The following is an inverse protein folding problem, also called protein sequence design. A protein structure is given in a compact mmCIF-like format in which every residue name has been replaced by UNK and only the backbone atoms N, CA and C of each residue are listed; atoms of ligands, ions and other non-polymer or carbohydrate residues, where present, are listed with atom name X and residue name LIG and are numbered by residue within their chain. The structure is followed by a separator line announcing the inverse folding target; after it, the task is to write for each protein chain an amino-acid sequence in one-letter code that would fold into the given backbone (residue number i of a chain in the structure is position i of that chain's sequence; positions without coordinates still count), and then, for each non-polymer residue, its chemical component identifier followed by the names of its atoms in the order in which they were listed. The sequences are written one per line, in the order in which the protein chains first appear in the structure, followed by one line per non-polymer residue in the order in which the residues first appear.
data_IF_141142943298
#
_entry.id   IF_141142943298
#
_cell.length_a   1.000
_cell.length_b   1.000
_cell.length_c   1.000
_cell.angle_alpha   90.00
_cell.angle_beta   90.00
_cell.angle_gamma   90.00
#
_symmetry.space_group_name_H-M   'P 1'
#
loop_
_entity.id
_entity.type
_entity.pdbx_description
1 polymer ?
#
# COMPACT_ATOMS: atom_id res chain seq x y z
N UNK A 1 -47.05 18.53 18.04
CA UNK A 1 -45.42 18.52 18.62
C UNK A 1 -44.84 17.13 17.91
N UNK A 2 -45.98 16.18 18.44
CA UNK A 2 -45.48 14.74 18.04
C UNK A 2 -45.12 15.06 16.45
N UNK A 3 -45.29 15.23 15.44
CA UNK A 3 -45.38 14.91 14.15
C UNK A 3 -44.16 16.11 13.61
N UNK A 4 -44.22 16.87 14.65
CA UNK A 4 -42.71 17.97 14.01
C UNK A 4 -41.22 17.45 14.81
N UNK A 5 -41.44 16.55 15.91
CA UNK A 5 -40.28 16.01 16.56
C UNK A 5 -40.14 14.66 16.53
N UNK A 6 -41.01 13.70 15.15
CA UNK A 6 -40.77 12.72 14.49
C UNK A 6 -40.34 13.41 12.99
N UNK A 7 -40.22 14.59 12.25
CA UNK A 7 -39.40 15.14 11.25
C UNK A 7 -38.04 14.99 11.51
N UNK A 8 -38.38 15.97 12.84
CA UNK A 8 -37.07 16.63 12.95
C UNK A 8 -35.53 15.37 13.53
N UNK A 9 -36.56 14.03 14.11
CA UNK A 9 -35.70 12.98 14.28
C UNK A 9 -35.10 12.33 12.67
N UNK A 10 -36.26 12.37 11.81
CA UNK A 10 -35.79 11.61 10.99
C UNK A 10 -34.84 12.79 9.59
N UNK A 11 -34.89 14.16 9.83
CA UNK A 11 -34.00 14.67 9.23
C UNK A 11 -32.06 14.46 10.03
N UNK A 12 -31.91 14.33 11.30
CA UNK A 12 -31.47 14.50 12.05
C UNK A 12 -30.58 13.11 11.64
N UNK A 13 -31.48 11.85 11.41
CA UNK A 13 -30.48 10.54 11.09
C UNK A 13 -30.39 10.68 10.12
N UNK A 14 -31.33 11.05 8.62
CA UNK A 14 -30.17 11.21 7.55
C UNK A 14 -28.84 12.06 6.86
N UNK A 15 -29.14 13.03 7.83
CA UNK A 15 -27.67 14.27 7.70
C UNK A 15 -26.70 13.14 8.38
N UNK A 16 -27.04 12.73 9.86
CA UNK A 16 -25.89 11.58 10.99
C UNK A 16 -25.40 10.17 8.91
N UNK A 17 -26.86 9.41 8.34
CA UNK A 17 -26.28 8.85 7.71
C UNK A 17 -25.74 9.21 6.53
N UNK A 18 -25.64 10.45 5.86
CA UNK A 18 -25.27 10.95 5.07
C UNK A 18 -23.40 11.20 5.18
N UNK A 19 -23.11 11.89 6.42
CA UNK A 19 -21.98 12.49 7.03
C UNK A 19 -20.97 10.82 7.10
N UNK A 20 -21.52 9.80 7.66
CA UNK A 20 -21.10 8.43 7.94
C UNK A 20 -20.52 8.20 6.52
N UNK A 21 -21.81 7.94 5.46
CA UNK A 21 -21.16 7.92 4.08
C UNK A 21 -20.05 8.29 3.12
N UNK A 22 -20.19 10.05 3.73
CA UNK A 22 -19.19 10.85 3.26
C UNK A 22 -17.74 9.93 3.97
N UNK A 23 -17.82 9.90 5.07
CA UNK A 23 -16.59 10.02 6.18
C UNK A 23 -16.02 8.34 5.41
N UNK A 24 -16.61 7.40 4.97
CA UNK A 24 -16.55 6.34 4.23
C UNK A 24 -15.69 6.16 3.60
N UNK A 25 -16.75 7.21 2.59
CA UNK A 25 -16.14 7.12 0.75
C UNK A 25 -14.82 8.11 0.96
N UNK A 26 -14.30 8.83 1.50
CA UNK A 26 -13.09 9.86 2.11
C UNK A 26 -11.92 8.73 2.28
N UNK A 27 -12.86 8.15 3.41
CA UNK A 27 -11.35 6.68 3.88
C UNK A 27 -10.98 6.13 3.16
N UNK A 28 -12.25 5.48 2.46
CA UNK A 28 -11.22 5.05 0.88
C UNK A 28 -10.81 5.55 -0.14
N UNK A 29 -11.14 6.93 -0.30
CA UNK A 29 -10.13 7.32 -0.91
C UNK A 29 -8.99 7.36 -0.85
N UNK A 30 -8.77 8.48 0.57
CA UNK A 30 -7.68 8.26 1.15
C UNK A 30 -6.37 7.18 1.19
N UNK A 31 -7.56 6.00 1.47
CA UNK A 31 -6.18 4.71 1.24
C UNK A 31 -6.48 3.61 0.25
N UNK A 32 -6.85 4.24 -0.69
CA UNK A 32 -6.92 3.55 -2.06
C UNK A 32 -5.28 3.58 -2.63
N UNK A 33 -4.61 4.51 -2.39
CA UNK A 33 -3.04 4.44 -3.28
C UNK A 33 -2.34 3.73 -2.29
N UNK A 34 -2.78 3.84 -0.67
CA UNK A 34 -1.60 3.57 0.17
C UNK A 34 -1.83 1.69 0.01
N UNK A 35 -0.06 1.68 0.61
CA UNK A 35 0.38 0.15 1.12
C UNK A 35 0.95 -0.10 2.01
N UNK A 36 0.81 -0.53 3.35
CA UNK A 36 0.96 0.14 5.08
C UNK A 36 1.89 -1.32 4.79
N UNK A 37 1.47 -2.62 3.92
CA UNK A 37 2.09 -3.73 4.55
C UNK A 37 3.41 -4.03 3.63
N UNK A 38 4.01 -5.27 3.72
CA UNK A 38 4.60 -5.91 2.59
C UNK A 38 3.69 -6.87 1.82
N UNK A 39 2.28 -7.39 2.45
CA UNK A 39 1.59 -8.04 1.24
C UNK A 39 0.87 -7.22 0.68
N UNK A 40 0.36 -6.02 0.79
CA UNK A 40 0.11 -5.20 0.25
C UNK A 40 0.55 -4.68 -0.94
N UNK A 41 1.85 -4.05 -0.67
CA UNK A 41 3.14 -4.13 -1.71
C UNK A 41 3.09 -4.50 -2.87
N UNK A 42 3.30 -5.98 -2.28
CA UNK A 42 3.16 -7.12 -3.54
C UNK A 42 2.13 -7.22 -4.34
N UNK A 43 0.84 -7.42 -3.59
CA UNK A 43 -0.10 -7.46 -4.21
C UNK A 43 -0.34 -6.04 -5.13
N UNK A 44 -0.08 -4.89 -4.66
CA UNK A 44 0.69 -3.95 -5.90
C UNK A 44 1.06 -4.10 -7.12
N UNK A 45 2.03 -4.84 -7.38
CA UNK A 45 3.23 -5.56 -8.04
C UNK A 45 2.52 -6.68 -8.78
N UNK A 46 1.13 -7.14 -8.05
CA UNK A 46 0.76 -8.54 -9.11
C UNK A 46 1.36 -9.45 -8.48
N UNK A 47 2.11 -9.48 -7.30
CA UNK A 47 2.49 -10.91 -5.93
C UNK A 47 1.99 -11.36 -5.20
N UNK A 48 2.37 -12.30 -4.73
CA UNK A 48 1.54 -13.18 -3.50
C UNK A 48 2.87 -13.43 -2.46
N UNK A 49 3.00 -13.20 -1.41
CA UNK A 49 4.22 -13.72 -0.71
C UNK A 49 3.91 -14.65 0.30
N UNK A 50 4.94 -15.35 -0.14
CA UNK A 50 5.09 -17.12 1.24
C UNK A 50 5.42 -16.19 2.61
N UNK A 51 4.77 -16.67 3.54
CA UNK A 51 5.62 -16.79 5.34
C UNK A 51 6.35 -16.25 5.29
N UNK A 52 6.51 -14.98 6.01
CA UNK A 52 7.78 -13.78 6.09
C UNK A 52 7.47 -13.60 7.72
N UNK A 53 8.87 -13.10 7.72
CA UNK A 53 8.61 -11.88 9.13
C UNK A 53 9.67 -10.66 8.82
N UNK A 54 8.33 -9.43 9.19
CA UNK A 54 9.25 -8.34 8.81
C UNK A 54 10.80 -8.08 9.88
N UNK A 55 11.92 -7.92 9.15
CA UNK A 55 13.11 -7.74 10.13
C UNK A 55 13.48 -5.91 9.95
N UNK A 56 13.15 -5.68 9.40
CA UNK A 56 13.23 -4.03 9.28
C UNK A 56 11.89 -3.32 8.68
N UNK A 57 11.58 -2.05 9.30
CA UNK A 57 10.70 -1.24 8.41
C UNK A 57 10.98 0.23 8.63
N UNK A 58 11.03 0.78 7.45
CA UNK A 58 11.11 2.69 7.68
C UNK A 58 9.79 3.45 7.01
N UNK A 59 9.99 4.47 7.32
CA UNK A 59 8.80 5.17 6.71
C UNK A 59 9.42 6.68 7.18
N UNK A 60 8.60 7.66 6.05
CA UNK A 60 8.80 9.08 5.59
C UNK A 60 7.52 9.64 6.51
N UNK A 61 6.46 9.02 7.03
CA UNK A 61 5.37 9.67 7.66
C UNK A 61 5.88 10.99 8.85
N UNK A 62 6.81 11.17 9.48
CA UNK A 62 7.20 12.11 10.48
C UNK A 62 7.70 13.68 9.59
N UNK A 63 7.71 13.60 7.95
CA UNK A 63 8.55 14.01 7.55
C UNK A 63 7.08 14.89 6.92
N UNK A 64 6.89 16.39 7.41
CA UNK A 64 6.14 17.34 6.86
C UNK A 64 6.01 17.77 5.62
N UNK A 65 7.58 18.08 4.91
CA UNK A 65 7.98 19.17 3.76
C UNK A 65 7.91 17.89 2.26
N UNK A 66 7.16 16.65 2.41
CA UNK A 66 6.98 16.18 1.33
C UNK A 66 5.66 15.60 0.61
N UNK A 67 5.04 15.92 -0.07
CA UNK A 67 3.88 15.39 -0.65
C UNK A 67 3.78 13.62 -0.95
N UNK A 68 4.76 13.24 -1.01
CA UNK A 68 5.28 11.66 -1.20
C UNK A 68 5.68 10.81 -0.10
N UNK A 69 4.48 10.21 0.33
CA UNK A 69 4.54 9.27 1.84
C UNK A 69 5.39 7.44 0.95
N UNK A 70 6.25 7.02 1.99
CA UNK A 70 7.28 6.25 1.57
C UNK A 70 7.45 5.26 2.72
N UNK A 71 7.58 3.73 1.65
CA UNK A 71 7.36 3.16 2.97
C UNK A 71 8.62 2.18 2.39
N UNK A 72 9.21 1.33 3.23
CA UNK A 72 10.70 0.29 3.04
C UNK A 72 10.47 -1.16 3.85
N UNK A 73 10.12 -2.05 3.95
CA UNK A 73 10.39 -3.34 4.35
C UNK A 73 11.11 -4.33 4.23
N UNK A 74 12.38 -4.81 4.94
CA UNK A 74 12.60 -5.79 5.01
C UNK A 74 12.48 -7.20 5.45
N UNK A 75 11.96 -8.40 4.80
CA UNK A 75 11.92 -9.32 5.10
C UNK A 75 12.64 -10.52 4.88
N UNK A 76 12.15 -11.77 6.09
CA UNK A 76 12.99 -12.77 5.66
C UNK A 76 11.87 -13.93 5.46
N UNK A 77 12.02 -14.94 4.52
CA UNK A 77 11.11 -15.73 4.47
C UNK A 77 11.16 -17.03 5.18
N UNK A 78 10.12 -17.42 6.08
CA UNK A 78 10.25 -18.78 6.77
C UNK A 78 11.20 -20.22 6.44
N UNK A 79 10.73 -20.57 5.08
CA UNK A 79 11.76 -21.36 4.07
C UNK A 79 11.84 -20.60 3.18
N UNK A 80 12.83 -21.25 1.86
CA UNK A 80 13.38 -20.77 0.91
C UNK A 80 12.36 -20.56 -0.01
N UNK A 81 12.66 -19.67 -1.65
CA UNK A 81 11.46 -19.52 -1.88
C UNK A 81 11.56 -20.85 -3.13
N UNK A 82 10.24 -21.64 -3.63
CA UNK A 82 10.18 -22.96 -4.44
C UNK A 82 10.87 -22.46 -6.27
N UNK A 83 10.82 -23.30 -6.90
CA UNK A 83 11.40 -22.94 -8.11
C UNK A 83 10.10 -22.45 -9.03
N UNK A 84 9.20 -23.00 -8.50
CA UNK A 84 7.86 -22.68 -8.95
C UNK A 84 7.01 -21.09 -8.73
N UNK A 85 7.40 -20.80 -7.36
CA UNK A 85 7.59 -19.41 -6.96
C UNK A 85 8.15 -18.77 -7.72
N UNK A 86 9.76 -18.95 -8.12
CA UNK A 86 10.55 -18.36 -8.69
C UNK A 86 10.40 -17.96 -9.82
N UNK A 87 9.56 -19.09 -11.18
CA UNK A 87 9.64 -18.85 -12.02
C UNK A 87 8.10 -18.23 -12.14
N UNK A 88 6.91 -18.33 -11.72
CA UNK A 88 5.65 -17.35 -11.76
C UNK A 88 6.29 -15.94 -11.55
N UNK A 89 7.11 -15.59 -10.88
CA UNK A 89 7.83 -14.44 -10.67
C UNK A 89 8.12 -13.63 -12.02
N UNK A 90 9.51 -14.81 -12.41
CA UNK A 90 10.18 -14.45 -13.75
C UNK A 90 9.32 -14.41 -14.77
N UNK A 91 8.15 -14.81 -15.12
CA UNK A 91 7.38 -14.58 -16.29
C UNK A 91 6.84 -13.12 -16.02
N UNK A 92 7.05 -12.45 -15.06
CA UNK A 92 6.03 -11.10 -15.27
C UNK A 92 6.90 -10.10 -15.98
N UNK A 93 6.57 -9.14 -16.98
CA UNK A 93 6.86 -8.33 -17.77
C UNK A 93 7.78 -6.99 -16.56
N UNK A 94 7.12 -6.63 -15.48
CA UNK A 94 7.68 -5.94 -14.74
C UNK A 94 9.43 -6.88 -13.91
N UNK A 95 9.22 -8.18 -13.95
CA UNK A 95 10.35 -8.24 -13.48
C UNK A 95 11.72 -8.59 -14.21
N UNK A 96 12.97 -7.98 -13.52
CA UNK A 96 14.22 -8.64 -14.43
C UNK A 96 14.60 -9.20 -13.50
N UNK A 97 15.64 -10.15 -14.19
CA UNK A 97 16.70 -10.67 -13.61
C UNK A 97 18.20 -10.70 -13.53
N UNK A 98 18.94 -10.23 -12.50
CA UNK A 98 20.23 -9.89 -12.34
C UNK A 98 21.13 -10.77 -11.23
N UNK A 99 21.84 -11.51 -11.95
CA UNK A 99 22.50 -12.09 -10.78
C UNK A 99 22.02 -13.06 -9.60
N UNK A 100 20.90 -13.81 -10.07
CA UNK A 100 20.36 -14.39 -8.74
C UNK A 100 19.30 -13.56 -7.98
N UNK A 101 19.14 -12.23 -7.85
CA UNK A 101 18.33 -11.18 -7.66
C UNK A 101 17.28 -11.53 -8.44
N UNK A 102 15.76 -11.22 -8.29
CA UNK A 102 14.86 -10.46 -9.20
C UNK A 102 14.57 -9.47 -8.76
N UNK A 103 14.37 -8.43 -9.52
CA UNK A 103 13.83 -6.98 -8.81
C UNK A 103 12.41 -6.79 -10.02
N UNK A 104 11.46 -6.76 -9.04
CA UNK A 104 9.80 -6.15 -9.64
C UNK A 104 9.82 -4.42 -9.60
N UNK A 105 9.51 -4.20 -10.52
CA UNK A 105 9.30 -2.44 -10.56
C UNK A 105 8.01 -2.34 -11.64
N UNK A 106 7.04 -1.85 -10.81
CA UNK A 106 5.56 -1.66 -11.05
C UNK A 106 5.18 0.18 -10.69
N UNK A 107 4.15 0.93 -11.42
CA UNK A 107 3.70 2.02 -11.40
C UNK A 107 2.84 2.47 -11.96
N UNK A 108 2.05 2.95 -11.45
CA UNK A 108 1.11 4.16 -11.66
C UNK A 108 1.25 5.31 -11.79
N UNK A 109 1.93 6.11 -13.18
CA UNK A 109 2.60 7.42 -13.28
C UNK A 109 1.42 8.52 -11.98
N UNK A 110 2.32 9.06 -11.29
CA UNK A 110 1.75 10.36 -10.68
C UNK A 110 0.80 10.10 -9.60
N UNK A 111 0.93 8.66 -9.27
CA UNK A 111 0.26 8.27 -7.74
C UNK A 111 0.70 7.40 -7.18
N UNK A 112 1.35 6.11 -7.35
CA UNK A 112 2.24 5.04 -6.93
C UNK A 112 3.29 4.42 -7.20
N UNK A 113 4.11 4.33 -6.65
CA UNK A 113 5.55 3.21 -7.62
C UNK A 113 5.80 2.01 -6.55
N UNK A 114 5.96 0.87 -7.20
CA UNK A 114 7.03 0.30 -6.13
C UNK A 114 7.97 -0.32 -6.48
N UNK A 115 8.46 -1.00 -5.88
CA UNK A 115 9.87 -1.69 -6.00
C UNK A 115 10.24 -2.92 -4.99
N UNK A 116 10.71 -3.88 -5.76
CA UNK A 116 10.39 -5.41 -4.84
C UNK A 116 11.98 -5.85 -5.27
N UNK A 117 12.69 -6.72 -4.04
CA UNK A 117 14.21 -7.12 -4.49
C UNK A 117 13.40 -8.69 -3.70
N UNK A 118 13.88 -9.42 -4.69
CA UNK A 118 13.77 -11.16 -4.07
C UNK A 118 15.25 -11.43 -4.05
N UNK A 119 15.43 -11.87 -3.03
CA UNK A 119 17.04 -12.72 -3.18
C UNK A 119 16.70 -14.04 -2.26
N UNK A 120 16.79 -14.54 -3.17
CA UNK A 120 16.30 -16.56 -2.92
C UNK A 120 17.61 -17.08 -2.18
N UNK A 121 18.34 -17.01 -2.52
CA UNK A 121 19.65 -17.17 -1.66
C UNK A 121 19.97 -17.10 -0.28
N UNK A 122 19.03 -15.87 0.04
CA UNK A 122 19.34 -15.34 1.36
C UNK A 122 18.07 -14.77 2.41
N UNK A 123 16.80 -16.21 1.74
CA UNK A 123 15.45 -16.19 2.10
C UNK A 123 15.22 -14.43 2.43
N UNK A 124 15.23 -13.64 1.36
CA UNK A 124 14.92 -12.42 1.93
C UNK A 124 14.52 -11.30 1.02
N UNK A 125 13.95 -10.55 1.33
CA UNK A 125 13.74 -9.23 -0.12
C UNK A 125 13.45 -7.98 0.92
N UNK A 126 13.46 -7.22 -0.01
CA UNK A 126 13.19 -5.73 0.40
C UNK A 126 11.93 -5.22 -0.56
N UNK A 127 11.05 -4.57 0.09
CA UNK A 127 9.82 -3.67 -0.84
C UNK A 127 9.96 -2.35 -0.23
N UNK A 128 9.98 -1.60 -1.85
CA UNK A 128 10.04 0.22 -1.45
C UNK A 128 8.42 0.35 -1.76
N UNK A 129 7.67 1.37 -1.28
CA UNK A 129 6.26 1.81 -2.35
C UNK A 129 6.33 3.29 -1.45
N UNK A 130 6.23 3.89 -2.84
CA UNK A 130 5.86 5.12 -2.89
C UNK A 130 4.54 5.96 -3.49
N UNK A 131 4.17 6.78 -2.47
CA UNK A 131 2.65 7.42 -3.22
C UNK A 131 2.42 8.40 -2.89
N UNK A 132 1.42 8.95 -3.57
CA UNK A 132 1.00 10.59 -3.51
C UNK A 132 0.47 10.50 -2.63
N UNK A 133 0.54 11.81 -1.33
CA UNK A 133 -0.47 11.88 0.14
C UNK A 133 -1.57 13.08 -0.26
N UNK A 134 -2.64 12.69 -0.58
CA UNK A 134 -3.79 13.80 -0.79
C UNK A 134 -4.33 14.77 0.58
N UNK A 135 -3.71 13.35 1.72
CA UNK A 135 -4.21 14.24 2.92
C UNK A 135 -3.39 15.01 3.34
N UNK A 136 -2.23 15.79 2.84
CA UNK A 136 -0.95 16.52 3.64
C UNK A 136 -0.67 16.81 2.12
N UNK A 137 -1.18 18.30 1.45
CA UNK A 137 -0.81 18.74 0.25
C UNK A 137 0.59 19.29 0.92
N UNK A 138 1.63 19.33 0.64
CA UNK A 138 2.72 20.22 0.88
C UNK A 138 2.47 21.63 0.71
N UNK A 139 2.16 22.27 1.57
CA UNK A 139 1.66 23.69 1.53
C UNK A 139 3.68 24.44 0.44
N UNK A 140 3.48 24.47 -0.60
CA UNK A 140 4.41 24.97 -1.90
C UNK A 140 4.49 26.68 -0.80
N UNK A 141 5.53 26.52 -0.41
CA UNK A 141 5.46 28.28 -0.35
C UNK A 141 6.66 28.43 -1.42
#
# INVERSE_FOLDING_TARGET
MKKVLKWILIVLASCVGLLITLLVGLYFLVTANSAQTPDEIARKAGLSLPAYRITRSEDNMDRTTSPWSYYSFEIEFEKPLSDSYLKKVAKKETCKREGGVYRIADENPDEWSCLIYLYPDERRATLEYTFWDYVFPAEVE
#
